data_IF_266725180224
#
_entry.id   IF_266725180224
#
_cell.length_a   1.000
_cell.length_b   1.000
_cell.length_c   1.000
_cell.angle_alpha   90.00
_cell.angle_beta   90.00
_cell.angle_gamma   90.00
#
_symmetry.space_group_name_H-M   'P 1'
#
loop_
_entity.id
_entity.type
_entity.pdbx_description
1 polymer ?
#
# COMPACT_ATOMS: atom_id res chain seq x y z
N UNK A 1 -39.73 -26.63 3.40
CA UNK A 1 -38.08 -26.53 2.68
C UNK A 1 -37.78 -25.04 3.43
N UNK A 2 -37.24 -24.25 4.21
CA UNK A 2 -37.08 -23.02 4.88
C UNK A 2 -35.93 -22.85 4.29
N UNK A 3 -36.29 -21.80 2.95
CA UNK A 3 -34.82 -20.86 2.74
C UNK A 3 -34.24 -20.21 3.38
N UNK A 4 -33.13 -20.66 4.15
CA UNK A 4 -32.23 -19.53 4.63
C UNK A 4 -31.66 -18.63 4.06
N UNK A 5 -32.13 -17.59 4.13
CA UNK A 5 -31.80 -16.18 3.89
C UNK A 5 -30.18 -16.20 4.18
N UNK A 6 -29.64 -16.31 3.09
CA UNK A 6 -27.92 -15.82 3.95
C UNK A 6 -27.72 -14.27 3.79
N UNK A 7 -28.05 -14.15 5.23
CA UNK A 7 -27.51 -12.67 5.67
C UNK A 7 -26.21 -12.27 5.49
N UNK A 8 -26.11 -11.67 4.47
CA UNK A 8 -24.80 -11.33 4.46
C UNK A 8 -23.95 -10.75 5.72
N UNK A 9 -23.28 -11.03 6.62
CA UNK A 9 -22.45 -10.31 7.89
C UNK A 9 -21.39 -9.29 7.07
N UNK A 10 -22.21 -8.09 7.07
CA UNK A 10 -21.63 -6.98 6.98
C UNK A 10 -21.85 -5.99 7.25
N UNK A 11 -21.04 -4.84 7.69
CA UNK A 11 -21.45 -3.56 8.30
C UNK A 11 -20.69 -1.90 7.43
N UNK A 12 -21.11 -1.21 7.63
CA UNK A 12 -20.45 0.22 6.80
C UNK A 12 -20.27 1.24 8.19
N UNK A 13 -19.43 1.90 7.59
CA UNK A 13 -18.87 3.10 8.15
C UNK A 13 -18.60 3.77 7.01
N UNK A 14 -19.70 5.89 6.88
CA UNK A 14 -20.06 6.29 6.28
C UNK A 14 -19.36 7.60 6.62
N UNK A 15 -17.99 8.34 5.96
CA UNK A 15 -18.20 9.99 6.38
C UNK A 15 -18.68 10.50 5.45
N UNK A 16 -19.72 11.00 5.73
CA UNK A 16 -20.75 11.52 4.90
C UNK A 16 -20.95 13.59 4.58
N UNK A 17 -20.94 14.01 3.85
CA UNK A 17 -20.94 15.73 4.19
C UNK A 17 -22.31 16.12 2.65
N UNK A 18 -22.85 17.30 3.22
CA UNK A 18 -23.66 18.04 2.62
C UNK A 18 -25.35 17.01 2.48
N UNK A 19 -25.95 16.96 1.47
CA UNK A 19 -27.09 16.49 1.65
C UNK A 19 -26.98 15.01 0.93
N UNK A 20 -26.67 13.83 2.03
CA UNK A 20 -26.53 12.30 1.24
C UNK A 20 -25.28 11.96 0.82
N UNK A 21 -24.55 13.18 0.54
CA UNK A 21 -23.21 12.70 -0.17
C UNK A 21 -21.76 11.90 0.77
N UNK A 22 -21.65 10.78 -0.23
CA UNK A 22 -20.58 9.96 0.64
C UNK A 22 -19.26 10.80 0.28
N UNK A 23 -18.29 11.14 1.16
CA UNK A 23 -16.79 11.42 0.88
C UNK A 23 -15.65 10.17 0.65
N UNK A 24 -16.37 9.09 1.92
CA UNK A 24 -15.67 7.90 2.17
C UNK A 24 -16.47 7.06 2.51
N UNK A 25 -16.83 5.74 2.26
CA UNK A 25 -17.32 4.10 2.27
C UNK A 25 -16.71 3.38 2.78
N UNK A 26 -16.78 2.97 3.77
CA UNK A 26 -15.92 1.86 4.28
C UNK A 26 -16.78 0.50 4.85
N UNK A 27 -16.93 -0.54 3.34
CA UNK A 27 -17.94 -1.72 3.98
C UNK A 27 -17.09 -3.00 4.08
N UNK A 28 -16.72 -3.85 5.27
CA UNK A 28 -16.76 -4.83 5.61
C UNK A 28 -17.55 -5.50 4.97
N UNK A 29 -17.14 -6.75 4.24
CA UNK A 29 -18.21 -7.87 3.90
C UNK A 29 -17.24 -9.09 4.64
N UNK A 30 -17.89 -9.54 5.39
CA UNK A 30 -17.42 -10.62 6.07
C UNK A 30 -17.23 -12.25 5.94
N UNK A 31 -18.26 -12.27 5.33
CA UNK A 31 -19.06 -13.67 4.73
C UNK A 31 -18.26 -13.24 2.65
N UNK A 32 -17.69 -12.41 2.65
CA UNK A 32 -17.14 -12.86 1.39
C UNK A 32 -15.24 -12.24 1.36
N UNK A 33 -14.96 -12.17 3.02
CA UNK A 33 -13.55 -11.55 3.02
C UNK A 33 -13.17 -10.91 1.85
N UNK A 34 -14.01 -9.39 2.32
CA UNK A 34 -13.78 -8.26 1.50
C UNK A 34 -14.14 -6.76 2.18
N UNK A 35 -13.34 -5.79 1.83
CA UNK A 35 -13.20 -4.86 2.34
C UNK A 35 -13.59 -3.95 0.75
N UNK A 36 -14.98 -3.28 0.64
CA UNK A 36 -15.44 -2.37 -0.18
C UNK A 36 -15.10 -1.02 0.26
N UNK A 37 -14.65 -0.37 -0.24
CA UNK A 37 -14.46 1.49 -0.61
C UNK A 37 -14.93 1.81 -1.74
N UNK A 38 -15.39 3.30 -1.39
CA UNK A 38 -16.18 3.97 -2.52
C UNK A 38 -16.45 5.68 -1.89
N UNK A 39 -17.27 6.39 -2.87
CA UNK A 39 -17.37 7.43 -2.70
C UNK A 39 -18.89 7.34 -3.17
N UNK A 40 -20.42 8.04 -2.73
CA UNK A 40 -21.41 7.89 -3.71
C UNK A 40 -21.36 9.69 -3.96
N UNK A 41 -21.94 10.41 -4.74
CA UNK A 41 -21.49 11.63 -5.35
C UNK A 41 -22.58 11.81 -6.56
N UNK A 42 -23.11 12.84 -6.14
CA UNK A 42 -24.74 13.19 -6.80
C UNK A 42 -25.33 12.25 -6.89
N UNK A 43 -25.82 11.10 -6.65
CA UNK A 43 -27.09 9.97 -6.73
C UNK A 43 -25.98 8.86 -7.08
N UNK A 44 -24.90 8.95 -7.89
CA UNK A 44 -23.98 7.72 -8.12
C UNK A 44 -23.29 7.46 -7.53
N UNK A 45 -22.73 6.06 -7.21
CA UNK A 45 -21.36 5.05 -6.85
C UNK A 45 -20.47 5.45 -7.72
N UNK A 46 -19.28 6.11 -7.47
CA UNK A 46 -18.18 6.15 -7.57
C UNK A 46 -17.88 4.50 -8.07
N UNK A 47 -16.04 4.46 -8.86
CA UNK A 47 -15.67 3.21 -9.02
C UNK A 47 -15.24 2.72 -7.68
N UNK A 48 -15.19 1.21 -7.42
CA UNK A 48 -15.69 0.44 -5.86
C UNK A 48 -13.84 0.06 -6.42
N UNK A 49 -12.95 0.37 -5.13
CA UNK A 49 -11.92 -0.10 -4.88
C UNK A 49 -12.07 -1.54 -3.35
N UNK A 50 -11.45 -2.65 -4.34
CA UNK A 50 -11.94 -3.55 -3.47
C UNK A 50 -10.45 -3.98 -2.52
N UNK A 51 -10.56 -4.59 -1.66
CA UNK A 51 -9.18 -5.61 -0.83
C UNK A 51 -9.66 -6.77 -0.11
N UNK A 52 -9.51 -7.92 -0.90
CA UNK A 52 -9.60 -9.35 -1.04
C UNK A 52 -8.44 -9.52 0.50
N UNK A 53 -9.35 -9.86 1.44
CA UNK A 53 -7.91 -10.62 2.48
C UNK A 53 -8.15 -11.86 2.32
N UNK A 54 -7.12 -12.43 2.62
CA UNK A 54 -6.79 -13.72 2.51
C UNK A 54 -7.02 -14.68 4.02
N UNK A 55 -6.33 -13.37 4.88
CA UNK A 55 -6.77 -13.56 6.62
C UNK A 55 -7.40 -12.31 6.94
N UNK A 56 -8.85 -11.87 7.06
CA UNK A 56 -9.62 -11.23 7.63
C UNK A 56 -8.84 -10.55 9.13
N UNK A 57 -8.58 -9.77 9.31
CA UNK A 57 -8.53 -9.46 10.48
C UNK A 57 -9.88 -8.84 11.29
N UNK A 58 -10.76 -8.59 10.63
CA UNK A 58 -12.11 -9.20 10.92
C UNK A 58 -12.59 -10.45 11.16
N UNK A 59 -13.30 -10.75 12.26
CA UNK A 59 -13.78 -12.11 12.59
C UNK A 59 -15.32 -12.22 12.95
N UNK A 60 -16.01 -12.76 12.61
CA UNK A 60 -17.73 -12.70 13.30
C UNK A 60 -17.60 -12.98 14.95
N UNK A 61 -17.90 -12.15 15.69
CA UNK A 61 -17.77 -12.56 17.40
C UNK A 61 -16.56 -12.46 17.77
N UNK A 62 -15.75 -11.91 16.79
CA UNK A 62 -14.50 -11.18 17.52
C UNK A 62 -14.59 -9.88 17.89
N UNK A 63 -14.30 -8.88 19.11
CA UNK A 63 -13.34 -7.68 19.47
C UNK A 63 -12.52 -6.85 17.97
N UNK A 64 -13.00 -5.72 17.75
CA UNK A 64 -12.03 -5.66 16.56
C UNK A 64 -11.95 -3.83 17.32
N UNK A 65 -11.00 -3.30 16.48
CA UNK A 65 -10.70 -1.45 16.39
C UNK A 65 -10.61 -1.64 14.76
N UNK A 66 -11.00 -0.48 14.47
CA UNK A 66 -10.60 0.21 13.15
C UNK A 66 -10.69 1.61 13.86
N UNK A 67 -9.52 2.43 12.84
CA UNK A 67 -9.12 3.51 12.84
C UNK A 67 -9.15 3.93 11.58
N UNK A 68 -9.87 5.05 11.21
CA UNK A 68 -9.34 6.08 10.04
C UNK A 68 -9.29 7.31 10.42
N UNK A 69 -7.82 7.41 9.59
CA UNK A 69 -6.94 8.50 9.49
C UNK A 69 -7.15 9.64 8.74
N UNK A 70 -7.15 10.64 8.84
CA UNK A 70 -7.45 11.54 7.97
C UNK A 70 -6.01 12.01 7.20
N UNK A 71 -5.19 11.69 6.62
CA UNK A 71 -4.20 12.44 6.08
C UNK A 71 -4.25 13.72 4.63
N UNK A 72 -3.63 14.27 4.62
CA UNK A 72 -3.40 15.54 3.40
C UNK A 72 -3.80 14.51 2.13
N UNK A 73 -3.68 13.19 1.54
CA UNK A 73 -4.10 13.35 0.42
C UNK A 73 -4.97 11.65 0.43
N UNK A 74 -5.09 11.10 1.75
CA UNK A 74 -6.12 10.06 1.30
C UNK A 74 -6.53 9.86 3.04
N UNK A 75 -7.31 8.99 2.97
CA UNK A 75 -7.84 8.31 4.27
C UNK A 75 -6.77 7.00 4.34
N UNK A 76 -6.53 6.67 5.64
CA UNK A 76 -5.77 5.59 5.81
C UNK A 76 -6.55 4.69 6.85
N UNK A 77 -6.69 3.47 6.35
CA UNK A 77 -7.35 2.55 7.64
C UNK A 77 -6.72 1.40 8.07
N UNK A 78 -6.47 1.79 9.37
CA UNK A 78 -5.70 0.41 10.35
C UNK A 78 -6.90 -0.45 10.86
N UNK A 79 -6.41 -1.73 11.01
CA UNK A 79 -7.73 -2.41 11.49
C UNK A 79 -6.57 -3.32 12.68
N UNK A 80 -7.10 -2.91 14.47
CA UNK A 80 -6.09 -3.55 15.13
C UNK A 80 -4.46 -3.31 15.39
N UNK A 81 -4.54 -2.09 15.01
CA UNK A 81 -3.14 -1.73 15.03
C UNK A 81 -1.96 -2.01 13.58
N UNK A 82 -2.98 -2.84 12.69
CA UNK A 82 -2.36 -2.78 11.16
C UNK A 82 -2.69 -2.38 10.26
N UNK A 83 -2.04 -1.08 9.72
CA UNK A 83 -2.34 -0.74 8.33
C UNK A 83 -2.58 -1.31 7.84
N UNK A 84 -3.71 -1.29 6.55
CA UNK A 84 -4.53 -2.23 5.61
C UNK A 84 -4.85 -1.73 4.31
N UNK A 85 -4.67 -0.30 4.03
CA UNK A 85 -4.87 0.37 2.73
C UNK A 85 -5.50 1.65 2.83
N UNK A 86 -4.81 2.84 2.03
CA UNK A 86 -5.49 3.91 1.63
C UNK A 86 -6.27 4.28 0.86
N UNK A 87 -7.16 5.09 0.63
CA UNK A 87 -8.59 5.53 -0.54
C UNK A 87 -7.95 7.05 -0.49
N UNK A 88 -7.44 7.47 -1.59
CA UNK A 88 -7.33 8.66 -1.80
C UNK A 88 -8.66 9.47 -1.85
N UNK A 89 -8.57 10.79 -1.51
CA UNK A 89 -9.28 11.95 -1.45
C UNK A 89 -10.33 11.87 -2.53
N UNK A 90 -11.68 11.79 -2.90
CA UNK A 90 -12.00 12.02 -4.02
C UNK A 90 -12.99 13.08 -3.85
N UNK A 91 -13.47 13.83 -2.92
CA UNK A 91 -13.31 14.83 -2.19
C UNK A 91 -12.80 15.32 -0.98
N UNK A 92 -12.58 16.78 -0.96
CA UNK A 92 -11.93 17.23 0.22
C UNK A 92 -12.64 17.26 1.62
N UNK A 93 -11.72 16.51 2.41
CA UNK A 93 -12.00 15.94 3.81
C UNK A 93 -12.29 16.79 4.43
N UNK A 94 -12.17 18.16 4.46
CA UNK A 94 -12.96 19.23 5.63
C UNK A 94 -14.11 19.47 4.86
N UNK A 95 -14.88 18.93 4.21
CA UNK A 95 -16.40 19.11 3.85
C UNK A 95 -17.35 17.62 4.55
N UNK A 96 -16.42 16.68 5.41
CA UNK A 96 -16.93 15.71 6.61
C UNK A 96 -17.34 16.55 7.16
N UNK A 97 -18.97 16.12 7.37
CA UNK A 97 -19.51 16.98 8.55
C UNK A 97 -20.23 15.70 9.92
N UNK A 98 -20.32 14.47 9.48
CA UNK A 98 -21.42 13.27 10.16
C UNK A 98 -19.90 11.76 9.67
N UNK A 99 -20.10 11.29 10.48
CA UNK A 99 -20.07 9.97 10.48
C UNK A 99 -21.07 9.24 10.75
N UNK A 100 -21.34 7.63 9.68
CA UNK A 100 -22.66 6.78 9.97
C UNK A 100 -22.01 5.74 10.15
N UNK A 101 -22.67 4.99 11.20
CA UNK A 101 -22.26 3.44 11.32
C UNK A 101 -23.46 2.81 11.75
N UNK A 102 -23.59 1.62 10.80
CA UNK A 102 -24.65 0.87 10.41
C UNK A 102 -24.64 -0.77 9.84
N UNK A 103 -25.23 -1.33 9.87
CA UNK A 103 -25.14 -3.06 9.70
C UNK A 103 -24.96 -4.25 10.89
N UNK A 104 -24.57 -5.02 10.43
CA UNK A 104 -24.09 -6.67 11.47
C UNK A 104 -22.87 -6.31 12.44
N UNK A 105 -23.29 -4.90 13.08
CA UNK A 105 -21.79 -4.33 14.29
C UNK A 105 -22.62 -4.40 15.66
N UNK A 106 -22.08 -4.58 16.94
CA UNK A 106 -21.99 -4.57 18.09
C UNK A 106 -21.10 -3.35 18.67
N UNK A 107 -21.94 -1.81 17.94
CA UNK A 107 -20.31 -0.98 17.98
C UNK A 107 -20.41 -0.25 20.03
N UNK A 108 -19.16 -0.60 20.47
CA UNK A 108 -18.91 -0.70 21.63
C UNK A 108 -18.44 0.80 22.10
N UNK A 109 -18.22 1.87 20.86
CA UNK A 109 -17.24 3.15 21.03
C UNK A 109 -16.82 3.48 19.70
N UNK A 110 -17.55 5.10 19.72
CA UNK A 110 -16.57 5.59 18.68
C UNK A 110 -16.26 7.03 19.19
N UNK A 111 -14.91 7.59 18.45
CA UNK A 111 -14.11 8.99 19.44
C UNK A 111 -13.66 9.02 18.11
N UNK A 112 -13.47 11.24 18.05
CA UNK A 112 -12.79 11.44 17.30
C UNK A 112 -11.24 12.25 17.98
N UNK A 113 -10.01 11.58 17.42
CA UNK A 113 -9.29 11.86 18.02
C UNK A 113 -8.08 12.22 16.98
N UNK A 114 -7.14 13.55 17.69
CA UNK A 114 -5.92 14.07 17.10
C UNK A 114 -4.55 12.84 17.45
N UNK A 115 -4.51 12.99 16.12
CA UNK A 115 -3.17 12.33 16.15
C UNK A 115 -2.00 12.82 15.11
N UNK A 116 -0.67 12.70 15.44
CA UNK A 116 0.20 12.92 14.54
C UNK A 116 0.71 12.62 13.64
N UNK A 117 1.10 10.91 14.10
CA UNK A 117 1.39 9.82 13.48
C UNK A 117 0.38 8.54 13.26
N UNK A 118 0.72 8.00 12.21
CA UNK A 118 -0.70 6.89 11.96
C UNK A 118 0.42 5.54 11.40
N UNK A 119 0.21 4.48 11.67
CA UNK A 119 -0.60 3.80 12.76
C UNK A 119 0.14 4.17 14.28
N UNK A 120 -0.38 4.62 15.04
CA UNK A 120 -0.07 4.90 16.52
C UNK A 120 0.48 3.63 16.86
N UNK A 121 2.22 3.46 17.07
CA UNK A 121 2.64 2.55 17.54
C UNK A 121 2.55 2.04 18.95
N UNK A 122 1.82 2.59 19.76
CA UNK A 122 0.92 2.37 20.90
C UNK A 122 0.26 1.08 20.40
N UNK A 123 -0.01 1.24 19.51
CA UNK A 123 -1.56 0.11 19.02
C UNK A 123 -0.89 -0.57 18.37
N UNK A 124 -0.10 -0.58 18.11
CA UNK A 124 0.68 -1.67 16.98
C UNK A 124 1.40 -2.97 17.75
N UNK A 125 0.29 -3.91 17.54
CA UNK A 125 1.21 -5.26 18.03
C UNK A 125 1.97 -6.07 16.53
N UNK A 126 2.78 -5.56 16.85
CA UNK A 126 4.14 -6.16 16.16
C UNK A 126 4.34 -7.48 16.11
N UNK A 127 3.10 -7.91 15.09
CA UNK A 127 3.25 -9.19 14.34
C UNK A 127 4.44 -9.05 13.84
N UNK A 128 5.78 -9.99 13.95
CA UNK A 128 6.60 -10.45 13.30
C UNK A 128 6.51 -11.55 11.91
N UNK A 129 6.16 -10.42 11.01
CA UNK A 129 5.73 -10.53 9.71
C UNK A 129 6.48 -11.42 8.83
N UNK A 130 7.50 -11.85 9.74
CA UNK A 130 8.46 -12.83 8.50
C UNK A 130 7.94 -14.25 8.50
N UNK A 131 6.42 -14.98 9.08
CA UNK A 131 5.93 -15.67 8.46
C UNK A 131 4.90 -15.54 7.40
N UNK A 132 4.29 -14.39 7.22
CA UNK A 132 3.22 -14.50 6.04
C UNK A 132 3.65 -13.22 5.06
N UNK A 133 3.49 -13.63 4.15
CA UNK A 133 3.42 -12.60 2.87
C UNK A 133 1.90 -11.91 2.39
N UNK A 134 1.38 -11.36 3.63
CA UNK A 134 0.11 -10.76 3.22
C UNK A 134 0.46 -9.37 2.85
N UNK A 135 -0.15 -8.41 2.24
CA UNK A 135 -0.17 -7.30 2.04
C UNK A 135 -0.95 -6.76 2.90
N UNK A 136 -1.07 -5.48 3.39
CA UNK A 136 0.70 -4.89 3.52
C UNK A 136 1.46 -5.38 4.34
N UNK A 137 2.79 -5.65 3.55
CA UNK A 137 3.72 -6.41 3.79
C UNK A 137 5.16 -5.36 4.55
N UNK A 138 5.53 -5.46 6.00
CA UNK A 138 6.80 -4.92 6.80
C UNK A 138 7.76 -5.56 6.73
N UNK A 139 8.91 -5.45 6.03
CA UNK A 139 9.78 -6.52 6.81
C UNK A 139 11.16 -5.05 7.36
N UNK A 140 11.14 -6.01 8.56
CA UNK A 140 12.53 -4.93 9.35
C UNK A 140 13.59 -5.53 9.28
N UNK A 141 14.71 -4.95 8.79
CA UNK A 141 15.83 -5.31 8.09
C UNK A 141 16.87 -5.61 9.28
N UNK A 142 17.32 -6.42 9.44
CA UNK A 142 18.40 -6.97 10.72
C UNK A 142 19.46 -5.96 10.58
N UNK A 143 19.91 -6.30 9.50
CA UNK A 143 21.11 -5.58 8.75
C UNK A 143 20.75 -4.50 8.01
N UNK A 144 21.56 -3.47 7.74
CA UNK A 144 21.54 -2.12 7.11
C UNK A 144 21.62 -2.48 5.23
N UNK A 145 21.06 -1.94 4.59
CA UNK A 145 21.25 -2.39 3.12
C UNK A 145 22.16 -1.83 2.45
N UNK A 146 23.14 -2.55 1.93
CA UNK A 146 23.82 -2.64 1.32
C UNK A 146 24.13 -2.29 0.05
N UNK A 147 24.84 -1.44 -0.84
CA UNK A 147 25.54 -2.58 -2.01
C UNK A 147 25.99 -3.80 -2.37
N UNK A 148 25.39 -4.65 -3.27
CA UNK A 148 25.62 -5.62 -3.58
C UNK A 148 24.35 -6.41 -3.19
N UNK A 149 23.16 -6.05 -2.72
CA UNK A 149 22.35 -6.79 -2.25
C UNK A 149 21.02 -7.01 -3.46
N UNK A 150 19.99 -7.53 -3.71
CA UNK A 150 18.88 -7.92 -4.53
C UNK A 150 18.14 -8.28 -3.65
N UNK A 151 16.66 -7.23 -3.99
CA UNK A 151 15.52 -7.89 -3.56
C UNK A 151 14.87 -8.24 -4.22
N UNK A 152 13.97 -9.68 -4.17
CA UNK A 152 13.67 -10.70 -5.08
C UNK A 152 12.00 -10.63 -4.18
N UNK A 153 10.73 -9.87 -5.03
CA UNK A 153 9.29 -10.29 -5.16
C UNK A 153 8.67 -10.87 -5.96
N UNK A 154 8.24 -11.79 -5.64
CA UNK A 154 7.25 -12.63 -6.67
C UNK A 154 5.64 -12.53 -6.42
N UNK A 155 4.91 -12.38 -7.07
CA UNK A 155 3.90 -12.47 -6.90
C UNK A 155 2.91 -12.82 -8.02
N UNK A 156 1.51 -12.50 -7.56
CA UNK A 156 0.26 -12.05 -8.88
C UNK A 156 -0.13 -11.08 -9.00
N UNK A 157 -0.32 -10.18 -9.88
CA UNK A 157 -0.95 -8.98 -10.05
C UNK A 157 -2.82 -8.67 -9.75
N UNK A 158 -3.59 -8.02 -9.39
CA UNK A 158 -4.72 -8.55 -9.74
C UNK A 158 -5.45 -8.29 -10.51
N UNK A 159 -6.78 -8.73 -10.91
CA UNK A 159 -7.25 -8.74 -12.21
C UNK A 159 -7.65 -7.17 -12.26
N UNK A 160 -8.08 -6.17 -11.21
CA UNK A 160 -8.42 -4.90 -11.54
C UNK A 160 -7.81 -4.29 -10.52
N UNK A 161 -6.64 -4.05 -10.67
CA UNK A 161 -5.52 -3.09 -9.79
C UNK A 161 -5.83 -1.73 -10.42
N UNK A 162 -5.66 -1.04 -9.13
CA UNK A 162 -4.99 0.22 -8.87
C UNK A 162 -3.86 0.58 -8.84
N UNK A 163 -3.47 0.24 -8.34
CA UNK A 163 -1.92 0.40 -7.64
C UNK A 163 -0.85 -1.16 -6.76
N UNK A 164 -0.11 -1.11 -7.00
CA UNK A 164 1.01 -1.55 -5.99
C UNK A 164 2.30 -0.43 -5.69
N UNK A 165 2.82 -0.38 -4.52
CA UNK A 165 4.14 0.10 -4.20
C UNK A 165 4.82 -0.36 -3.52
N UNK A 166 6.11 -0.50 -3.61
CA UNK A 166 7.54 -1.08 -2.74
C UNK A 166 8.27 0.44 -2.46
N UNK A 167 8.29 0.39 -0.61
CA UNK A 167 9.44 1.42 -0.22
C UNK A 167 10.35 0.68 0.19
N UNK A 168 11.33 1.16 -0.02
CA UNK A 168 12.99 1.28 1.10
C UNK A 168 13.11 2.41 2.07
N UNK A 169 12.65 2.24 2.86
CA UNK A 169 12.22 3.53 3.96
C UNK A 169 12.69 3.65 5.37
N UNK A 170 13.11 4.42 6.58
CA UNK A 170 13.82 4.71 7.23
C UNK A 170 12.96 4.30 8.87
N UNK A 171 11.65 3.98 8.74
CA UNK A 171 11.01 3.54 9.74
C UNK A 171 9.36 2.81 9.37
N UNK A 172 8.53 2.29 9.84
CA UNK A 172 8.12 1.71 10.09
C UNK A 172 6.36 2.59 9.68
N UNK A 173 6.54 3.91 9.87
CA UNK A 173 5.18 4.60 9.63
C UNK A 173 4.99 4.93 8.14
N UNK A 174 3.76 5.08 8.09
CA UNK A 174 2.94 5.44 6.73
C UNK A 174 2.90 6.83 6.51
N UNK A 175 2.22 7.57 8.15
CA UNK A 175 2.22 8.82 7.95
C UNK A 175 2.57 9.46 9.02
N UNK A 176 3.60 10.07 9.59
CA UNK A 176 4.27 11.35 8.44
C UNK A 176 4.87 10.46 7.44
N UNK A 177 5.18 10.88 6.17
CA UNK A 177 6.05 9.65 5.68
C UNK A 177 7.43 9.75 6.10
N UNK A 178 7.94 8.76 6.44
CA UNK A 178 9.61 8.66 6.91
C UNK A 178 10.39 9.23 5.16
N UNK A 179 11.90 9.20 5.84
CA UNK A 179 12.50 8.96 4.68
C UNK A 179 12.30 7.92 4.00
N UNK A 180 12.37 8.26 2.45
CA UNK A 180 11.98 7.04 1.45
C UNK A 180 12.93 7.33 0.30
N UNK A 181 14.08 6.34 0.72
CA UNK A 181 15.20 6.43 -0.73
C UNK A 181 14.67 5.67 -1.65
N UNK A 182 13.94 5.28 -1.52
CA UNK A 182 13.59 4.74 -2.58
C UNK A 182 12.19 4.30 -3.06
N UNK A 183 11.30 4.82 -3.24
CA UNK A 183 9.95 4.51 -4.14
C UNK A 183 9.88 3.82 -5.37
N UNK A 184 8.86 2.82 -5.47
CA UNK A 184 8.68 2.21 -6.68
C UNK A 184 7.07 1.94 -6.61
N UNK A 185 6.51 2.36 -7.41
CA UNK A 185 5.21 2.67 -7.49
C UNK A 185 4.49 2.02 -8.93
N UNK A 186 3.72 1.30 -9.27
CA UNK A 186 3.03 0.47 -10.68
C UNK A 186 1.88 0.85 -10.21
N UNK A 187 1.58 1.88 -11.37
CA UNK A 187 0.00 2.72 -11.39
C UNK A 187 -0.56 1.74 -12.90
N UNK A 188 -1.74 1.47 -12.63
CA UNK A 188 -3.10 0.99 -13.24
C UNK A 188 -4.05 1.83 -13.62
N UNK A 189 -4.52 3.12 -13.18
CA UNK A 189 -5.63 3.45 -12.88
C UNK A 189 -5.01 5.11 -12.82
N UNK A 190 -5.01 6.02 -13.46
CA UNK A 190 -5.88 6.47 -14.81
C UNK A 190 -5.22 6.03 -15.73
N UNK A 191 -4.04 5.91 -15.68
CA UNK A 191 -2.50 5.71 -17.07
C UNK A 191 -2.39 4.64 -16.21
N UNK A 192 -1.72 3.51 -17.10
CA UNK A 192 -0.87 2.90 -16.64
C UNK A 192 1.07 2.90 -16.84
N UNK A 193 1.55 3.09 -15.88
CA UNK A 193 3.11 3.46 -15.46
C UNK A 193 3.52 3.19 -14.44
N UNK A 194 4.80 3.30 -14.50
CA UNK A 194 5.50 2.80 -13.90
C UNK A 194 6.26 4.29 -13.07
N UNK A 195 6.41 4.90 -11.46
CA UNK A 195 7.15 5.59 -11.28
C UNK A 195 8.55 4.86 -10.43
N UNK A 196 9.35 5.68 -10.35
CA UNK A 196 10.59 5.59 -9.67
C UNK A 196 10.64 7.13 -8.85
N UNK A 197 10.70 7.38 -7.40
CA UNK A 197 11.10 8.15 -6.58
C UNK A 197 11.43 7.80 -5.00
N UNK A 198 11.60 9.54 -4.63
CA UNK A 198 11.98 9.67 -3.33
C UNK A 198 11.15 10.46 -2.52
N UNK A 199 11.02 10.59 -0.72
CA UNK A 199 10.73 11.24 -0.26
C UNK A 199 11.97 11.67 0.57
N UNK A 200 11.34 13.11 1.33
CA UNK A 200 12.44 14.02 1.78
C UNK A 200 14.20 14.52 1.38
N UNK A 201 13.91 14.05 0.07
CA UNK A 201 15.61 15.10 -0.76
C UNK A 201 15.59 16.44 -0.33
N UNK A 202 14.38 16.67 -1.09
CA UNK A 202 13.80 18.15 -0.98
C UNK A 202 12.96 18.54 -0.29
N UNK A 203 12.99 18.10 1.06
CA UNK A 203 11.89 18.57 2.31
C UNK A 203 11.08 17.40 2.30
N UNK A 204 9.61 17.72 3.21
CA UNK A 204 8.70 17.04 3.40
C UNK A 204 8.47 16.50 2.27
N UNK A 205 8.46 16.42 1.12
CA UNK A 205 7.89 16.41 -0.16
C UNK A 205 8.01 14.98 -1.26
N UNK A 206 7.46 14.61 -2.39
CA UNK A 206 7.88 13.93 -3.52
C UNK A 206 8.71 15.00 -3.98
N UNK A 207 10.12 13.77 -4.53
CA UNK A 207 10.88 13.91 -5.47
C UNK A 207 10.54 14.40 -6.85
N UNK A 208 10.99 14.43 -7.67
CA UNK A 208 10.38 14.35 -9.71
C UNK A 208 10.58 13.03 -10.04
N UNK A 209 9.60 12.55 -10.47
CA UNK A 209 9.36 10.93 -10.59
C UNK A 209 9.98 11.08 -11.76
N UNK A 210 10.31 10.08 -11.98
CA UNK A 210 11.34 9.14 -13.16
C UNK A 210 10.05 8.28 -13.44
N UNK A 211 9.00 8.14 -14.90
CA UNK A 211 8.24 7.88 -14.83
C UNK A 211 8.26 7.01 -16.18
N UNK A 212 8.06 5.87 -16.32
CA UNK A 212 8.48 4.60 -17.57
C UNK A 212 6.63 4.02 -17.86
N UNK A 213 7.02 3.29 -18.93
CA UNK A 213 6.34 2.53 -19.64
C UNK A 213 6.25 1.15 -18.43
N UNK A 214 4.71 1.10 -18.40
CA UNK A 214 4.48 -1.03 -17.59
C UNK A 214 5.01 -2.03 -18.39
N UNK A 215 6.02 -3.18 -17.98
CA UNK A 215 6.42 -4.06 -18.34
C UNK A 215 5.41 -4.90 -18.84
N UNK A 216 5.62 -5.53 -19.95
CA UNK A 216 3.99 -6.44 -20.44
C UNK A 216 4.06 -8.00 -19.61
N UNK A 217 5.09 -8.27 -18.49
CA UNK A 217 5.25 -9.10 -17.68
C UNK A 217 4.57 -8.59 -16.41
N UNK A 218 4.17 -7.20 -16.21
CA UNK A 218 3.41 -6.43 -14.73
C UNK A 218 2.20 -6.25 -15.27
N UNK A 219 1.47 -6.95 -16.59
CA UNK A 219 0.16 -6.71 -16.97
C UNK A 219 -1.19 -7.03 -15.62
N UNK A 220 -2.10 -6.54 -15.85
CA UNK A 220 -3.33 -7.78 -14.76
C UNK A 220 -3.89 -9.04 -14.66
N UNK A 221 -3.96 -9.37 -14.26
CA UNK A 221 -3.66 -11.19 -13.70
C UNK A 221 -2.78 -12.31 -14.13
N UNK A 222 -1.53 -10.87 -14.18
CA UNK A 222 -0.54 -12.26 -14.57
C UNK A 222 0.66 -12.15 -12.93
N UNK A 223 1.23 -13.39 -13.33
CA UNK A 223 2.30 -13.25 -12.23
C UNK A 223 3.47 -12.46 -12.24
N UNK A 224 4.34 -12.24 -11.36
CA UNK A 224 5.11 -10.80 -11.67
C UNK A 224 6.14 -11.06 -11.25
N UNK A 225 7.31 -10.71 -11.18
CA UNK A 225 8.86 -10.72 -10.59
C UNK A 225 9.39 -9.08 -10.80
N UNK A 226 9.79 -8.90 -9.66
CA UNK A 226 10.29 -7.55 -9.14
C UNK A 226 11.69 -7.96 -8.80
N UNK A 227 12.79 -7.90 -9.40
CA UNK A 227 14.11 -7.75 -9.19
C UNK A 227 14.71 -6.50 -8.67
N UNK A 228 14.93 -5.91 -7.70
CA UNK A 228 15.70 -4.85 -7.07
C UNK A 228 17.40 -4.89 -7.00
N UNK A 229 18.01 -4.51 -7.76
CA UNK A 229 19.23 -4.43 -7.36
C UNK A 229 19.70 -2.98 -6.61
N UNK A 230 20.59 -3.12 -5.63
CA UNK A 230 21.13 -1.92 -4.88
C UNK A 230 22.66 -1.61 -4.99
N UNK A 231 22.91 -0.85 -5.48
CA UNK A 231 24.48 -0.47 -6.04
C UNK A 231 24.62 0.79 -5.36
N UNK A 232 26.23 1.60 -5.37
CA UNK A 232 26.56 2.01 -4.49
C UNK A 232 25.75 3.81 -4.41
N UNK A 233 25.90 4.13 -5.74
CA UNK A 233 25.17 5.22 -6.14
C UNK A 233 23.82 5.01 -6.85
N UNK A 234 23.45 4.01 -7.40
CA UNK A 234 21.71 3.88 -7.84
C UNK A 234 21.10 2.27 -7.60
N UNK A 235 20.03 2.29 -8.26
CA UNK A 235 18.90 1.14 -8.11
C UNK A 235 18.08 1.22 -9.27
N UNK A 236 18.72 -0.49 -9.99
CA UNK A 236 18.55 -1.23 -10.87
C UNK A 236 17.15 -2.09 -10.79
N UNK A 237 15.76 -2.03 -11.47
CA UNK A 237 14.90 -2.82 -11.53
C UNK A 237 14.98 -3.52 -12.58
N UNK A 238 14.99 -4.27 -12.66
CA UNK A 238 14.68 -5.60 -14.12
C UNK A 238 14.44 -6.67 -13.82
N UNK A 239 14.02 -7.46 -14.91
CA UNK A 239 13.65 -8.54 -15.59
C UNK A 239 14.95 -9.43 -16.05
N UNK A 240 14.37 -10.50 -16.82
CA UNK A 240 14.81 -11.41 -17.74
C UNK A 240 15.13 -10.89 -19.12
N UNK A 241 14.52 -10.01 -19.59
CA UNK A 241 14.39 -9.27 -21.08
C UNK A 241 14.27 -7.63 -21.07
N UNK A 242 13.72 -6.86 -19.83
CA UNK A 242 13.78 -5.65 -19.60
C UNK A 242 14.39 -5.13 -18.42
N UNK A 243 13.98 -3.76 -18.14
CA UNK A 243 15.11 -2.85 -17.49
C UNK A 243 14.22 -1.89 -17.20
N UNK A 244 13.32 -1.20 -15.90
CA UNK A 244 13.25 0.18 -15.61
C UNK A 244 14.47 1.30 -16.01
N UNK A 245 14.30 2.64 -16.05
CA UNK A 245 15.68 3.73 -16.26
C UNK A 245 15.99 3.42 -14.72
N UNK A 246 17.37 3.30 -14.91
CA UNK A 246 18.63 3.67 -13.47
C UNK A 246 17.77 5.23 -12.63
N UNK A 247 17.81 4.26 -11.33
CA UNK A 247 17.25 5.49 -10.50
C UNK A 247 18.58 6.40 -9.31
N UNK A 248 19.31 6.79 -9.85
CA UNK A 248 20.01 7.40 -8.86
C UNK A 248 19.73 7.52 -7.43
N UNK A 249 20.31 7.70 -6.76
CA UNK A 249 19.88 7.62 -5.46
C UNK A 249 20.14 9.09 -4.95
N UNK A 250 18.91 9.84 -4.30
CA UNK A 250 19.07 11.32 -3.92
C UNK A 250 19.43 10.93 -1.97
N UNK A 251 19.23 9.92 -1.72
CA UNK A 251 19.25 9.90 -0.17
C UNK A 251 20.09 8.90 0.28
N UNK A 252 20.46 8.48 1.48
CA UNK A 252 21.26 7.49 1.48
C UNK A 252 20.86 6.49 1.90
N UNK A 253 21.59 5.25 1.66
CA UNK A 253 21.07 3.90 2.05
C UNK A 253 20.63 3.26 3.46
N UNK A 254 22.04 3.89 4.14
CA UNK A 254 22.12 3.62 5.66
C UNK A 254 21.23 3.83 6.24
N UNK A 255 19.96 5.17 5.96
CA UNK A 255 18.98 5.67 7.00
C UNK A 255 17.38 4.17 5.74
N UNK A 256 17.57 3.23 5.18
CA UNK A 256 16.63 2.28 5.36
C UNK A 256 17.15 1.04 6.62
N UNK A 257 15.95 1.35 7.03
CA UNK A 257 15.62 0.15 8.37
C UNK A 257 13.94 -0.83 7.56
N UNK A 258 13.47 -0.75 6.79
CA UNK A 258 11.90 -1.22 6.57
C UNK A 258 11.98 -1.17 5.10
N UNK A 259 11.66 -2.57 4.22
CA UNK A 259 10.85 -2.54 3.62
C UNK A 259 9.54 -2.90 2.93
N UNK A 260 8.38 -1.49 2.59
CA UNK A 260 7.15 -1.64 2.62
C UNK A 260 6.20 -2.23 1.45
N UNK A 261 5.93 -3.21 1.77
CA UNK A 261 4.71 -3.38 0.23
C UNK A 261 3.78 -3.35 0.49
N UNK A 262 2.80 -2.71 -0.31
CA UNK A 262 1.32 -2.46 -0.34
C UNK A 262 0.62 -2.90 -1.40
N UNK A 263 -0.48 -2.73 -1.82
CA UNK A 263 -1.35 -2.75 -2.94
C UNK A 263 -1.49 -3.85 -3.50
N UNK A 264 -2.22 -3.90 -5.38
CA UNK A 264 -3.17 -5.09 -5.70
C UNK A 264 -2.05 -6.05 -6.03
N UNK A 265 -1.23 -6.73 -5.49
CA UNK A 265 -0.37 -7.39 -5.36
C UNK A 265 -0.96 -8.62 -4.14
N UNK A 266 -0.77 -9.93 -4.90
CA UNK A 266 -0.55 -11.21 -3.53
C UNK A 266 0.42 -11.57 -4.29
N UNK A 267 1.57 -11.70 -3.03
CA UNK A 267 2.90 -11.88 -2.81
C UNK A 267 2.63 -13.02 -2.73
N UNK A 268 3.77 -13.95 -3.24
CA UNK A 268 4.19 -15.30 -2.98
C UNK A 268 5.48 -15.72 -2.58
N UNK A 269 6.49 -15.11 -2.95
CA UNK A 269 7.61 -14.77 -2.61
C UNK A 269 8.47 -13.69 -2.26
N UNK A 270 9.71 -13.72 -0.71
CA UNK A 270 10.10 -12.52 -0.69
C UNK A 270 11.56 -12.62 -0.54
N UNK A 271 12.54 -12.60 -0.88
CA UNK A 271 13.91 -12.68 -0.63
C UNK A 271 14.62 -11.56 -0.63
N UNK A 272 15.63 -11.46 0.28
CA UNK A 272 17.00 -10.87 0.17
C UNK A 272 18.30 -11.69 -0.08
N UNK A 273 19.08 -11.21 -1.09
CA UNK A 273 20.37 -12.06 -1.24
C UNK A 273 21.75 -11.14 -1.74
N UNK A 274 22.55 -11.30 -1.82
CA UNK A 274 23.83 -10.77 -2.13
C UNK A 274 23.26 -11.50 -3.85
N UNK A 275 24.08 -10.06 -4.90
CA UNK A 275 24.71 -10.05 -6.34
C UNK A 275 26.03 -10.30 -6.79
N UNK A 276 26.50 -10.28 -7.71
CA UNK A 276 27.54 -10.28 -7.97
C UNK A 276 27.68 -9.18 -9.40
N UNK A 277 28.01 -8.38 -9.42
CA UNK A 277 27.81 -7.92 -10.98
C UNK A 277 28.16 -8.64 -12.43
N UNK A 278 26.91 -8.05 -13.29
CA UNK A 278 27.12 -8.46 -14.64
C UNK A 278 27.01 -7.66 -15.69
N UNK A 279 26.70 -8.05 -17.09
CA UNK A 279 26.63 -7.52 -18.30
C UNK A 279 25.94 -6.42 -18.27
N UNK A 280 24.83 -6.27 -17.00
CA UNK A 280 23.62 -4.95 -16.95
C UNK A 280 24.36 -3.75 -16.34
N UNK A 281 25.52 -4.45 -15.60
CA UNK A 281 26.17 -3.08 -14.86
C UNK A 281 26.78 -1.92 -15.38
N UNK A 282 27.16 -2.32 -16.63
CA UNK A 282 27.79 -1.64 -17.25
C UNK A 282 26.59 -0.70 -18.39
N UNK A 283 25.89 -1.44 -18.66
CA UNK A 283 24.56 -0.35 -19.28
C UNK A 283 24.17 0.31 -18.67
N UNK A 284 24.25 -0.07 -17.00
CA UNK A 284 23.55 1.13 -16.17
C UNK A 284 24.16 1.98 -15.89
N UNK A 285 25.60 2.00 -15.91
CA UNK A 285 26.73 2.75 -15.22
C UNK A 285 26.69 3.66 -16.70
N UNK A 286 26.61 3.24 -18.12
CA UNK A 286 26.64 4.25 -19.28
C UNK A 286 24.92 5.08 -19.26
N UNK A 287 23.99 5.09 -18.60
CA UNK A 287 22.40 5.99 -18.22
C UNK A 287 22.88 7.00 -17.69
N UNK A 288 23.92 6.65 -16.70
CA UNK A 288 24.20 7.53 -15.52
C UNK A 288 25.41 8.66 -16.02
N UNK A 289 26.32 8.73 -17.39
CA UNK A 289 27.05 9.18 -17.82
C UNK A 289 25.73 10.70 -18.38
#
# INVERSE_FOLDING_TARGET
MMKKILQHLQFTINLLYGFNEIAFHLNPRLDQNYIARNTYLNGVWGDEEGFGLMKSPLLSGKGFQIMVFVSQDAYLVCVNGCHMFSFSHRVPPEKVEKIEIFGDIDLKAASLISSEVYPDSSIIKHKKNHETLHLPFFYNLEEDVKPGFKIEIKGKIKLLPVSFRVNLQSSEHVFPHPLIPYHLNVRYAPECYVVQNSWGFTGNNWDEEIRSPLPLSWSPGKDCEIDIYIYDSYILVKGEDWSLPVFKLRLDMDSVKYIYIQGDLTMTFFKITSFRRDEWDDIAAEQLK
#
